data_IF_347000332120
#
_entry.id   IF_347000332120
#
_cell.length_a   1.000
_cell.length_b   1.000
_cell.length_c   1.000
_cell.angle_alpha   90.00
_cell.angle_beta   90.00
_cell.angle_gamma   90.00
#
_symmetry.space_group_name_H-M   'P 1'
#
loop_
_entity.id
_entity.type
_entity.pdbx_description
1 polymer ?
#
# COMPACT_ATOMS: atom_id res chain seq x y z
N UNK A 1 16.78 6.37 34.80
CA UNK A 1 16.30 7.57 34.99
C UNK A 1 15.39 7.38 36.03
N UNK A 2 14.68 8.29 37.05
CA UNK A 2 13.37 8.01 37.74
C UNK A 2 12.24 8.13 36.97
N UNK A 3 11.22 7.50 37.05
CA UNK A 3 10.04 8.10 36.07
C UNK A 3 9.29 7.57 36.82
N UNK A 4 8.06 8.17 37.21
CA UNK A 4 6.50 7.76 37.89
C UNK A 4 5.88 7.74 36.47
N UNK A 5 4.92 6.55 36.33
CA UNK A 5 4.35 6.07 35.32
C UNK A 5 3.11 5.34 35.86
N UNK A 6 2.09 5.10 35.20
CA UNK A 6 0.45 4.83 35.75
C UNK A 6 0.34 4.13 35.05
N UNK A 7 -0.25 3.06 35.71
CA UNK A 7 -0.41 1.52 34.90
C UNK A 7 -1.73 1.09 35.97
N UNK A 8 -2.31 -0.36 34.94
CA UNK A 8 -3.65 -0.45 35.25
C UNK A 8 -3.28 -1.45 36.53
N UNK A 9 -4.05 -1.88 37.42
CA UNK A 9 -3.54 -2.94 38.58
C UNK A 9 -3.64 -4.45 38.14
N UNK A 10 -4.48 -4.61 37.07
CA UNK A 10 -4.53 -6.36 36.34
C UNK A 10 -3.38 -6.05 35.31
N UNK A 11 -2.72 -4.90 35.08
CA UNK A 11 -1.53 -5.08 34.84
C UNK A 11 -0.21 -5.58 35.52
N UNK A 12 -0.20 -4.39 36.54
CA UNK A 12 0.72 -4.92 37.55
C UNK A 12 0.94 -5.97 38.26
N UNK A 13 -0.02 -6.39 38.49
CA UNK A 13 -0.37 -8.65 38.99
C UNK A 13 0.57 -9.37 38.15
N UNK A 14 -0.07 -9.12 36.43
CA UNK A 14 0.54 -9.83 35.64
C UNK A 14 1.98 -9.67 35.60
N UNK A 15 2.48 -8.24 35.46
CA UNK A 15 4.00 -8.07 35.35
C UNK A 15 4.59 -8.50 36.78
N UNK A 16 4.13 -8.67 38.14
CA UNK A 16 4.25 -8.93 39.05
C UNK A 16 5.05 -11.24 39.06
N UNK A 17 3.91 -11.33 38.01
CA UNK A 17 4.18 -13.16 38.09
C UNK A 17 5.28 -13.40 37.02
N UNK A 18 5.31 -12.36 36.10
CA UNK A 18 6.36 -12.33 34.94
C UNK A 18 7.75 -12.21 35.67
N UNK A 19 8.07 -11.33 36.45
CA UNK A 19 8.95 -10.86 37.45
C UNK A 19 9.93 -12.35 38.51
N UNK A 20 8.69 -12.54 38.89
CA UNK A 20 9.38 -14.23 39.60
C UNK A 20 9.98 -14.91 38.79
N UNK A 21 8.50 -15.17 37.95
CA UNK A 21 8.90 -16.21 36.43
C UNK A 21 10.52 -16.19 36.57
N UNK A 22 10.79 -14.85 35.66
CA UNK A 22 11.97 -14.21 34.84
C UNK A 22 13.02 -14.20 36.02
N UNK A 23 12.71 -14.05 37.56
CA UNK A 23 14.21 -13.31 38.32
C UNK A 23 14.46 -12.19 38.16
N UNK A 24 13.56 -11.20 37.29
CA UNK A 24 13.93 -9.91 37.35
C UNK A 24 13.36 -8.97 37.82
N UNK A 25 13.38 -7.53 37.97
CA UNK A 25 12.75 -6.26 38.99
C UNK A 25 11.73 -5.89 37.30
N UNK A 26 10.72 -5.26 38.01
CA UNK A 26 10.00 -4.30 37.80
C UNK A 26 10.47 -3.43 36.54
N UNK A 27 11.50 -2.54 36.91
CA UNK A 27 12.40 -1.76 36.04
C UNK A 27 13.24 -2.32 34.93
N UNK A 28 13.49 -3.49 35.05
CA UNK A 28 13.74 -4.50 33.89
C UNK A 28 13.21 -4.28 32.72
N UNK A 29 11.72 -5.18 33.41
CA UNK A 29 10.97 -5.26 32.55
C UNK A 29 10.19 -4.14 31.98
N UNK A 30 10.35 -3.12 32.49
CA UNK A 30 9.77 -1.86 31.67
C UNK A 30 10.41 -1.12 30.58
N UNK A 31 11.51 -1.18 30.67
CA UNK A 31 13.26 -1.16 30.04
C UNK A 31 13.13 -2.02 29.22
N UNK A 32 12.88 -3.19 29.07
CA UNK A 32 12.99 -4.46 28.03
C UNK A 32 11.69 -4.03 26.98
N UNK A 33 10.27 -3.95 28.10
CA UNK A 33 9.05 -4.28 26.76
C UNK A 33 9.59 -2.41 26.08
N UNK A 34 9.82 -1.45 26.85
CA UNK A 34 9.84 -0.27 25.81
C UNK A 34 10.57 0.45 24.91
N UNK A 35 11.95 -0.93 24.87
CA UNK A 35 12.89 -0.81 24.42
C UNK A 35 12.52 -1.08 23.18
N UNK A 36 11.52 -2.49 22.88
CA UNK A 36 11.13 -3.29 21.77
C UNK A 36 10.22 -2.58 21.11
N UNK A 37 9.09 -1.86 21.50
CA UNK A 37 8.36 -0.56 21.03
C UNK A 37 8.87 0.35 20.52
N UNK A 38 9.99 0.83 20.74
CA UNK A 38 10.94 1.79 20.13
C UNK A 38 11.66 1.31 18.84
N UNK A 39 11.91 0.08 19.45
CA UNK A 39 12.84 -0.35 17.99
C UNK A 39 11.76 -0.79 16.99
N UNK A 40 10.62 -1.15 17.02
CA UNK A 40 9.41 -1.81 16.10
C UNK A 40 8.92 -0.15 16.01
N UNK A 41 8.85 0.77 16.62
CA UNK A 41 8.71 1.49 15.71
C UNK A 41 9.41 2.86 14.77
N UNK A 42 10.90 2.58 15.11
CA UNK A 42 12.33 2.70 13.98
C UNK A 42 12.24 1.98 12.71
N UNK A 43 11.91 0.69 13.13
CA UNK A 43 12.17 -0.08 11.22
C UNK A 43 10.90 -0.16 11.01
N UNK A 44 9.64 0.30 11.32
CA UNK A 44 8.16 0.32 10.23
C UNK A 44 8.68 1.29 9.40
N UNK A 45 8.57 0.84 8.10
CA UNK A 45 9.44 1.61 7.09
C UNK A 45 8.47 3.05 6.79
N UNK A 46 8.92 4.24 7.37
CA UNK A 46 8.54 5.17 6.78
C UNK A 46 8.20 5.09 5.40
N UNK A 47 7.13 5.10 5.39
CA UNK A 47 5.97 4.89 4.46
C UNK A 47 6.72 5.93 3.09
N UNK A 48 7.72 4.83 1.83
CA UNK A 48 8.18 5.64 1.09
C UNK A 48 7.75 6.72 0.34
N UNK A 49 7.72 7.77 0.75
CA UNK A 49 7.28 8.89 0.12
C UNK A 49 6.92 8.99 -1.23
N UNK A 50 5.39 8.93 -1.94
CA UNK A 50 5.58 8.45 -3.19
C UNK A 50 6.27 9.50 -4.53
N UNK A 51 6.92 8.09 -4.88
CA UNK A 51 8.08 8.95 -5.85
C UNK A 51 7.40 9.77 -6.72
N UNK A 52 8.01 11.25 -7.12
CA UNK A 52 7.57 11.78 -8.27
C UNK A 52 7.97 10.86 -9.13
N UNK A 53 6.80 10.73 -10.04
CA UNK A 53 6.56 10.03 -11.56
C UNK A 53 6.58 11.09 -12.56
N UNK A 54 7.78 11.48 -13.44
CA UNK A 54 7.76 12.53 -14.49
C UNK A 54 7.14 11.06 -15.41
N UNK A 55 6.27 11.65 -16.46
CA UNK A 55 5.54 11.12 -17.15
C UNK A 55 6.43 12.59 -18.89
N UNK A 56 7.40 11.72 -19.11
CA UNK A 56 7.74 12.93 -20.60
C UNK A 56 7.81 12.14 -21.83
N UNK A 57 6.76 11.09 -21.75
CA UNK A 57 6.32 10.79 -23.48
C UNK A 57 5.65 12.18 -24.05
N UNK A 58 5.69 11.81 -25.63
CA UNK A 58 5.00 12.92 -26.32
C UNK A 58 3.50 12.99 -25.98
N UNK A 59 2.65 12.40 -25.58
CA UNK A 59 1.39 12.55 -25.30
C UNK A 59 1.17 12.66 -23.77
N UNK A 60 2.25 13.23 -23.06
CA UNK A 60 2.18 13.37 -21.50
C UNK A 60 1.04 12.54 -20.65
N UNK A 61 0.60 13.20 -19.86
CA UNK A 61 -0.53 12.59 -18.82
C UNK A 61 -1.71 12.40 -19.63
N UNK A 62 -2.24 11.66 -20.53
CA UNK A 62 -3.70 11.73 -20.78
C UNK A 62 -4.96 12.26 -20.19
N UNK A 63 -5.53 12.24 -20.64
CA UNK A 63 -7.53 13.53 -20.17
C UNK A 63 -7.10 12.67 -19.53
N UNK A 64 -7.93 12.98 -17.95
CA UNK A 64 -8.66 12.28 -17.18
C UNK A 64 -9.97 11.76 -17.79
N UNK A 65 -9.57 10.37 -17.52
CA UNK A 65 -10.69 9.53 -17.41
C UNK A 65 -12.11 9.83 -17.58
N UNK A 66 -12.90 10.21 -17.95
CA UNK A 66 -14.57 10.45 -17.70
C UNK A 66 -15.38 9.22 -17.59
N UNK A 67 -16.18 9.00 -16.84
CA UNK A 67 -17.24 7.57 -16.90
C UNK A 67 -18.04 7.19 -17.90
N UNK A 68 -18.49 9.05 -18.70
CA UNK A 68 -19.21 8.63 -19.91
C UNK A 68 -18.41 8.50 -21.01
N UNK A 69 -17.09 8.19 -20.95
CA UNK A 69 -15.84 7.64 -22.42
C UNK A 69 -16.29 6.67 -22.62
N UNK A 70 -16.38 5.30 -21.73
CA UNK A 70 -17.03 3.79 -21.95
C UNK A 70 -17.56 3.51 -23.04
N UNK A 71 -18.77 3.98 -23.42
CA UNK A 71 -19.87 3.96 -24.50
C UNK A 71 -19.13 4.00 -25.73
N UNK A 72 -18.51 5.45 -26.09
CA UNK A 72 -17.72 6.11 -27.34
C UNK A 72 -16.27 4.85 -27.44
N UNK A 73 -15.34 4.84 -26.42
CA UNK A 73 -14.45 3.59 -26.18
C UNK A 73 -14.89 2.27 -26.88
N UNK A 74 -16.13 1.53 -26.08
CA UNK A 74 -16.58 0.50 -26.64
C UNK A 74 -16.86 0.55 -28.89
N UNK A 75 -17.74 1.90 -28.86
CA UNK A 75 -17.91 2.43 -30.42
C UNK A 75 -16.64 1.85 -31.38
N UNK A 76 -15.42 3.11 -30.85
CA UNK A 76 -14.87 3.14 -31.14
C UNK A 76 -13.78 1.49 -31.93
N UNK A 77 -13.90 0.53 -30.41
CA UNK A 77 -13.31 -0.55 -31.05
C UNK A 77 -13.91 -1.77 -31.92
N UNK A 78 -15.76 -1.30 -31.54
CA UNK A 78 -16.39 -1.79 -32.56
C UNK A 78 -16.17 -1.73 -34.10
N UNK A 79 -16.22 -0.63 -34.04
CA UNK A 79 -15.71 0.18 -35.60
C UNK A 79 -14.76 -0.30 -36.25
N UNK A 80 -13.55 -0.12 -35.63
CA UNK A 80 -12.02 -0.50 -35.71
C UNK A 80 -12.07 -2.46 -36.04
N UNK A 81 -12.89 -3.10 -35.34
CA UNK A 81 -12.99 -4.56 -35.42
C UNK A 81 -13.78 -4.74 -37.07
N UNK A 82 -15.01 -3.82 -37.60
CA UNK A 82 -15.56 -3.75 -38.69
C UNK A 82 -14.71 -3.63 -39.95
N UNK A 83 -14.16 -2.47 -39.49
CA UNK A 83 -13.06 -1.73 -40.55
C UNK A 83 -12.58 -3.37 -41.50
N UNK A 84 -11.76 -3.92 -40.17
CA UNK A 84 -10.56 -4.86 -40.39
C UNK A 84 -11.55 -6.60 -40.91
N UNK A 85 -12.47 -6.15 -40.72
CA UNK A 85 -13.37 -7.46 -41.40
C UNK A 85 -13.55 -7.35 -42.76
N UNK A 86 -14.35 -5.42 -43.00
CA UNK A 86 -14.32 -5.27 -44.30
C UNK A 86 -13.35 -5.26 -45.33
N UNK A 87 -12.01 -5.31 -45.37
CA UNK A 87 -10.75 -5.12 -45.82
C UNK A 87 -10.82 -6.50 -46.27
N UNK A 88 -11.24 -7.59 -45.82
CA UNK A 88 -10.58 -8.98 -45.53
C UNK A 88 -11.51 -9.53 -47.08
N UNK A 89 -12.35 -9.54 -47.33
CA UNK A 89 -13.90 -9.34 -48.30
C UNK A 89 -13.07 -9.01 -50.55
N UNK A 90 -12.54 -7.80 -50.59
CA UNK A 90 -12.21 -7.13 -51.64
C UNK A 90 -10.98 -7.45 -52.43
N UNK A 91 -9.93 -9.06 -51.92
CA UNK A 91 -9.15 -9.33 -52.73
C UNK A 91 -9.05 -10.81 -53.06
N UNK A 92 -10.28 -11.48 -53.85
CA UNK A 92 -10.46 -12.53 -54.24
C UNK A 92 -11.67 -12.14 -55.83
N UNK A 93 -11.48 -11.85 -56.60
CA UNK A 93 -11.98 -11.69 -57.55
C UNK A 93 -11.58 -10.83 -59.28
N UNK A 94 -11.30 -11.85 -60.24
CA UNK A 94 -10.59 -11.48 -61.66
C UNK A 94 -9.19 -10.56 -61.50
N UNK A 95 -8.15 -11.62 -62.35
CA UNK A 95 -8.56 -12.46 -63.41
C UNK A 95 -7.57 -12.11 -64.43
#
# INVERSE_FOLDING_TARGET
MRTTVEIADSLFERAKTTMVRRGTTFRALVEEGLARVVEEAEAEPQAAAPRRAIFDGELGLAAPYQPYDLPELLRRERMAGREQAAGREGTRGSG
#
